data_IF_693022431651
#
_entry.id   IF_693022431651
#
_cell.length_a   1.000
_cell.length_b   1.000
_cell.length_c   1.000
_cell.angle_alpha   90.00
_cell.angle_beta   90.00
_cell.angle_gamma   90.00
#
_symmetry.space_group_name_H-M   'P 1'
#
loop_
_entity.id
_entity.type
_entity.pdbx_description
1 polymer ?
#
# COMPACT_ATOMS: atom_id res chain seq x y z
N UNK A 1 41.03 43.29 -15.11
CA UNK A 1 41.67 43.61 -16.30
C UNK A 1 40.90 42.37 -17.35
N UNK A 2 39.95 41.95 -17.88
CA UNK A 2 39.93 41.27 -19.54
C UNK A 2 39.32 39.61 -19.16
N UNK A 3 38.32 39.03 -19.31
CA UNK A 3 37.42 39.52 -20.17
C UNK A 3 36.12 38.40 -20.29
N UNK A 4 34.85 38.67 -20.50
CA UNK A 4 33.69 38.07 -21.09
C UNK A 4 33.83 37.21 -21.89
N UNK A 5 33.71 35.71 -22.48
CA UNK A 5 33.00 35.38 -23.67
C UNK A 5 31.69 34.72 -23.76
N UNK A 6 30.52 35.72 -24.26
CA UNK A 6 29.25 35.17 -23.97
C UNK A 6 29.58 34.43 -25.58
N UNK A 7 28.90 33.61 -25.48
CA UNK A 7 28.18 31.97 -26.26
C UNK A 7 26.98 32.02 -26.80
N UNK A 8 26.53 32.66 -28.17
CA UNK A 8 25.31 32.48 -28.52
C UNK A 8 25.11 31.05 -28.98
N UNK A 9 24.35 30.40 -28.70
CA UNK A 9 23.74 29.29 -29.70
C UNK A 9 22.74 29.38 -30.77
N UNK A 10 23.60 29.13 -31.67
CA UNK A 10 22.49 29.02 -33.43
C UNK A 10 21.81 28.25 -33.24
N UNK A 11 21.04 28.33 -33.87
CA UNK A 11 19.80 27.42 -34.52
C UNK A 11 19.71 26.20 -35.90
N UNK A 12 20.26 24.81 -35.29
CA UNK A 12 20.08 24.15 -36.29
C UNK A 12 18.44 22.95 -36.86
N UNK A 13 18.03 23.29 -37.74
CA UNK A 13 16.60 22.90 -38.18
C UNK A 13 16.97 21.53 -38.84
N UNK A 14 16.57 20.61 -39.23
CA UNK A 14 16.82 19.23 -40.11
C UNK A 14 16.15 18.39 -39.59
N UNK A 15 15.70 17.34 -40.42
CA UNK A 15 14.51 16.87 -40.88
C UNK A 15 13.89 15.36 -40.19
N UNK A 16 12.21 15.40 -39.66
CA UNK A 16 11.54 14.15 -39.96
C UNK A 16 12.01 12.83 -39.66
N UNK A 17 11.75 12.45 -38.81
CA UNK A 17 11.61 10.68 -38.61
C UNK A 17 10.26 10.63 -37.67
N UNK A 18 9.69 9.39 -38.34
CA UNK A 18 8.32 9.03 -38.50
C UNK A 18 7.83 8.57 -36.92
N UNK A 19 6.82 9.25 -36.50
CA UNK A 19 6.31 8.89 -35.22
C UNK A 19 5.67 7.20 -35.57
N UNK A 20 6.70 6.11 -34.63
CA UNK A 20 5.60 5.15 -34.74
C UNK A 20 5.06 5.14 -33.17
N UNK A 21 4.08 5.38 -33.26
CA UNK A 21 2.55 4.82 -31.76
C UNK A 21 2.93 3.64 -31.70
N UNK A 22 3.20 3.40 -30.39
CA UNK A 22 2.92 2.06 -29.58
C UNK A 22 2.05 2.42 -28.69
N UNK A 23 0.83 1.57 -28.68
CA UNK A 23 -0.41 1.49 -28.13
C UNK A 23 -0.60 1.48 -26.96
N UNK A 24 -1.61 1.86 -26.33
CA UNK A 24 -2.45 2.57 -25.25
C UNK A 24 -2.68 0.71 -24.56
N UNK A 25 -2.13 0.27 -23.63
CA UNK A 25 -3.08 -0.58 -22.93
C UNK A 25 -3.91 -0.26 -22.14
N UNK A 26 -4.96 0.43 -21.68
CA UNK A 26 -5.99 0.39 -21.05
C UNK A 26 -7.39 0.85 -21.99
N UNK A 27 -7.87 0.37 -22.26
CA UNK A 27 -9.12 0.39 -22.86
C UNK A 27 -9.74 -0.90 -23.58
N UNK A 28 -9.77 -1.75 -23.82
CA UNK A 28 -11.05 -2.81 -24.33
C UNK A 28 -12.17 -3.48 -23.85
N UNK A 29 -12.95 -2.21 -24.30
CA UNK A 29 -14.33 -2.78 -24.82
C UNK A 29 -15.17 -1.94 -25.52
N UNK A 30 -15.56 -2.05 -26.93
CA UNK A 30 -16.36 -1.50 -27.81
C UNK A 30 -16.30 -1.17 -28.65
N UNK A 31 -15.94 -1.57 -30.09
CA UNK A 31 -16.84 -1.22 -31.67
C UNK A 31 -16.86 -1.96 -32.00
N UNK A 32 -18.52 -2.46 -32.08
CA UNK A 32 -19.06 -3.37 -33.16
C UNK A 32 -19.91 -2.18 -34.24
N UNK A 33 -20.06 -2.33 -34.82
CA UNK A 33 -20.53 -1.75 -36.62
C UNK A 33 -22.19 -1.17 -36.13
N UNK A 34 -22.31 0.19 -36.46
CA UNK A 34 -23.38 0.71 -37.33
C UNK A 34 -24.10 -0.21 -37.83
N UNK A 35 -25.49 -0.53 -37.66
CA UNK A 35 -26.38 -0.89 -38.68
C UNK A 35 -27.62 -0.10 -38.08
N UNK A 36 -28.22 0.74 -38.90
CA UNK A 36 -29.00 1.61 -38.66
C UNK A 36 -30.54 0.77 -38.40
N UNK A 37 -31.03 0.73 -36.98
CA UNK A 37 -32.14 0.63 -36.74
C UNK A 37 -32.66 0.58 -35.34
N UNK A 38 -34.08 1.56 -35.55
CA UNK A 38 -34.58 2.36 -34.27
C UNK A 38 -34.87 1.36 -33.42
N UNK A 39 -33.78 1.25 -32.26
CA UNK A 39 -34.13 0.76 -31.12
C UNK A 39 -34.66 1.55 -30.05
N UNK A 40 -35.85 1.39 -29.33
CA UNK A 40 -36.22 2.13 -27.99
C UNK A 40 -35.24 1.99 -27.18
N UNK A 41 -34.47 3.43 -26.26
CA UNK A 41 -33.84 3.36 -25.47
C UNK A 41 -34.33 2.34 -24.23
N UNK A 42 -34.15 1.34 -24.16
CA UNK A 42 -33.93 0.13 -22.55
C UNK A 42 -33.10 1.44 -21.89
N UNK A 43 -33.49 1.69 -21.15
CA UNK A 43 -33.00 2.73 -20.16
C UNK A 43 -32.21 1.58 -19.50
N UNK A 44 -30.93 1.96 -19.33
CA UNK A 44 -29.53 0.95 -18.77
C UNK A 44 -30.07 1.33 -17.28
N UNK A 45 -30.57 -0.17 -16.84
CA UNK A 45 -30.45 -0.45 -15.18
C UNK A 45 -29.05 0.01 -14.23
N UNK A 46 -29.10 0.51 -13.55
CA UNK A 46 -27.73 1.11 -12.85
C UNK A 46 -27.23 -0.64 -12.99
N UNK A 47 -26.40 -1.18 -13.18
CA UNK A 47 -25.94 -2.39 -11.89
C UNK A 47 -26.22 -2.15 -11.07
N UNK A 48 -26.89 -3.25 -10.47
CA UNK A 48 -26.98 -3.43 -8.84
C UNK A 48 -25.42 -3.52 -8.82
N UNK A 49 -25.39 -2.46 -6.99
CA UNK A 49 -24.07 -2.75 -6.38
C UNK A 49 -23.69 -3.78 -5.84
N UNK A 50 -23.15 -4.94 -6.62
CA UNK A 50 -22.56 -6.19 -5.97
C UNK A 50 -22.52 -6.36 -4.44
N UNK A 51 -23.33 -7.04 -4.00
CA UNK A 51 -22.84 -7.89 -2.19
C UNK A 51 -21.33 -7.94 -2.27
N UNK A 52 -20.69 -7.17 -1.28
CA UNK A 52 -19.37 -7.92 -0.67
C UNK A 52 -19.85 -8.89 0.11
N UNK A 53 -18.70 -9.86 0.13
CA UNK A 53 -18.32 -11.12 0.82
C UNK A 53 -17.18 -10.92 1.83
N UNK A 54 -17.07 -11.26 2.95
CA UNK A 54 -15.85 -11.13 3.41
C UNK A 54 -15.50 -12.46 3.91
N UNK A 55 -14.47 -12.78 3.86
CA UNK A 55 -13.90 -14.41 4.41
C UNK A 55 -13.02 -13.93 5.38
N UNK A 56 -12.86 -15.00 6.49
CA UNK A 56 -11.55 -14.52 7.62
C UNK A 56 -10.46 -15.93 6.98
N UNK A 57 -9.62 -15.15 6.86
CA UNK A 57 -8.38 -15.95 6.30
C UNK A 57 -7.24 -16.39 7.47
N UNK A 58 -6.46 -16.96 7.43
CA UNK A 58 -5.05 -17.12 8.16
C UNK A 58 -4.17 -17.66 7.20
N UNK A 59 -2.72 -17.53 7.73
CA UNK A 59 -1.49 -17.91 6.94
C UNK A 59 -0.58 -18.19 8.24
N UNK A 60 -0.17 -19.47 8.24
CA UNK A 60 1.24 -19.99 8.68
C UNK A 60 2.15 -19.50 7.97
N UNK A 61 3.26 -18.73 8.76
CA UNK A 61 4.31 -17.89 8.56
C UNK A 61 5.11 -17.98 9.30
N UNK A 62 6.57 -17.95 8.45
CA UNK A 62 7.77 -17.87 9.38
C UNK A 62 8.70 -16.42 9.35
N UNK A 63 9.11 -16.17 10.94
CA UNK A 63 9.08 -14.62 11.21
C UNK A 63 10.81 -14.62 10.59
N UNK A 64 11.09 -14.87 9.55
CA UNK A 64 12.57 -14.88 8.88
C UNK A 64 12.70 -13.60 8.34
N UNK A 65 13.84 -13.24 7.75
CA UNK A 65 13.97 -11.90 6.44
C UNK A 65 15.46 -12.72 5.54
N UNK A 66 15.00 -12.89 4.78
CA UNK A 66 15.80 -13.07 3.44
C UNK A 66 16.10 -12.57 2.39
N UNK A 67 15.07 -11.22 2.98
CA UNK A 67 15.25 -9.52 2.06
C UNK A 67 16.45 -9.21 2.15
N UNK A 68 17.29 -8.01 0.98
CA UNK A 68 18.74 -7.65 0.81
C UNK A 68 18.18 -6.47 2.47
N UNK A 69 17.10 -6.26 2.97
CA UNK A 69 16.83 -5.31 3.78
C UNK A 69 17.27 -5.58 5.43
N UNK A 70 18.75 -5.02 5.68
CA UNK A 70 19.11 -5.09 7.28
C UNK A 70 17.95 -5.20 8.32
N UNK A 71 17.76 -6.52 9.40
CA UNK A 71 17.00 -6.38 10.22
C UNK A 71 18.66 -5.93 11.54
N UNK A 72 19.41 -4.75 11.21
CA UNK A 72 19.95 -4.30 12.18
C UNK A 72 20.17 -4.10 13.56
N UNK A 73 19.16 -3.92 14.10
CA UNK A 73 18.16 -3.52 15.36
C UNK A 73 17.38 -4.78 15.89
N UNK A 74 17.09 -5.53 15.09
CA UNK A 74 15.99 -6.60 15.70
C UNK A 74 16.17 -8.37 14.88
N UNK A 75 16.12 -9.54 15.48
CA UNK A 75 16.57 -10.47 14.94
C UNK A 75 15.26 -11.00 14.82
N UNK A 76 14.61 -11.47 13.40
CA UNK A 76 13.67 -12.42 12.87
C UNK A 76 14.38 -13.41 14.12
N UNK A 77 12.94 -13.73 14.85
CA UNK A 77 13.22 -14.65 15.39
C UNK A 77 12.98 -16.35 14.86
N UNK A 78 13.08 -16.68 13.76
CA UNK A 78 12.60 -17.27 13.17
C UNK A 78 11.09 -18.89 13.48
N UNK A 79 10.57 -18.07 14.57
CA UNK A 79 9.28 -18.30 15.06
C UNK A 79 8.43 -19.03 13.89
N UNK A 80 6.90 -19.50 14.30
CA UNK A 80 5.87 -19.51 13.28
C UNK A 80 5.18 -18.96 13.68
N UNK A 81 4.33 -18.05 12.94
CA UNK A 81 3.62 -17.68 13.51
C UNK A 81 1.84 -17.22 12.66
N UNK A 82 0.86 -17.05 13.11
CA UNK A 82 -0.75 -17.19 12.47
C UNK A 82 -0.74 -15.59 11.94
N UNK A 83 -0.92 -15.35 10.70
CA UNK A 83 -1.16 -13.93 10.20
C UNK A 83 -2.68 -13.87 9.61
N UNK A 84 -3.69 -13.07 10.27
CA UNK A 84 -4.99 -13.13 9.84
C UNK A 84 -5.38 -12.10 9.83
N UNK A 85 -5.98 -11.85 8.78
CA UNK A 85 -7.25 -11.12 8.03
C UNK A 85 -8.47 -11.71 7.67
N UNK A 86 -9.02 -10.74 6.46
CA UNK A 86 -10.14 -11.10 5.66
C UNK A 86 -9.90 -11.02 4.39
N UNK A 87 -10.50 -11.89 3.14
CA UNK A 87 -10.43 -11.78 2.16
C UNK A 87 -11.76 -11.57 1.57
N UNK A 88 -11.73 -10.78 1.02
CA UNK A 88 -13.02 -9.43 0.77
C UNK A 88 -13.52 -9.23 -1.05
N UNK A 89 -14.43 -9.38 -1.45
CA UNK A 89 -14.77 -9.78 -2.58
C UNK A 89 -16.23 -9.79 -3.24
N UNK A 90 -16.63 -9.91 -4.57
CA UNK A 90 -17.93 -10.19 -4.92
C UNK A 90 -18.53 -11.65 -5.26
N UNK A 91 -19.06 -12.01 -4.30
CA UNK A 91 -19.84 -13.34 -4.09
C UNK A 91 -19.30 -14.60 -5.20
N UNK A 92 -19.42 -13.97 -6.42
CA UNK A 92 -18.62 -14.86 -7.48
C UNK A 92 -17.63 -15.18 -7.89
N UNK A 93 -16.91 -14.04 -7.83
CA UNK A 93 -15.48 -14.21 -7.56
C UNK A 93 -14.84 -15.20 -6.69
N UNK A 94 -14.92 -15.05 -5.01
CA UNK A 94 -14.85 -15.96 -4.37
C UNK A 94 -15.56 -17.42 -4.34
N UNK A 95 -16.13 -17.25 -5.25
CA UNK A 95 -17.09 -19.19 -5.13
C UNK A 95 -16.01 -19.74 -6.17
N UNK A 96 -15.16 -19.45 -6.73
CA UNK A 96 -14.65 -20.16 -8.25
C UNK A 96 -13.75 -20.92 -7.48
N UNK A 97 -13.09 -21.23 -6.44
CA UNK A 97 -11.58 -21.42 -5.74
C UNK A 97 -10.41 -21.42 -7.00
N UNK A 98 -10.70 -20.71 -7.77
CA UNK A 98 -9.63 -19.59 -9.14
C UNK A 98 -10.05 -17.65 -9.16
N UNK A 99 -9.65 -17.21 -8.71
CA UNK A 99 -9.83 -15.92 -9.13
C UNK A 99 -8.68 -15.69 -10.24
N UNK A 100 -8.91 -14.19 -10.79
CA UNK A 100 -7.76 -13.41 -11.30
C UNK A 100 -6.78 -12.37 -10.95
N UNK A 101 -7.60 -11.77 -9.96
CA UNK A 101 -6.28 -10.35 -9.32
C UNK A 101 -6.38 -10.56 -7.81
N UNK A 102 -6.04 -10.72 -6.51
CA UNK A 102 -6.26 -10.13 -5.42
C UNK A 102 -5.45 -9.10 -4.82
N UNK A 103 -5.32 -8.07 -4.64
CA UNK A 103 -4.53 -6.91 -3.66
C UNK A 103 -4.58 -7.04 -2.61
N UNK A 104 -3.17 -7.37 -2.17
CA UNK A 104 -2.94 -7.63 -0.64
C UNK A 104 -2.98 -6.12 -0.34
N UNK A 105 -2.95 -5.74 0.88
CA UNK A 105 -3.13 -4.38 1.95
C UNK A 105 -2.28 -4.63 2.74
N UNK A 106 -1.39 -3.74 2.91
CA UNK A 106 -0.18 -3.43 4.07
C UNK A 106 -0.81 -1.78 4.23
N UNK A 107 -0.23 -1.80 6.07
CA UNK A 107 -0.99 -0.33 6.40
C UNK A 107 0.72 -0.15 7.41
N UNK A 108 0.33 1.52 8.08
CA UNK A 108 1.27 2.22 8.04
C UNK A 108 1.38 1.79 9.85
N UNK A 109 2.11 2.66 10.64
CA UNK A 109 2.12 2.59 12.17
C UNK A 109 0.90 2.79 13.13
N UNK A 110 1.33 2.03 14.07
CA UNK A 110 -0.12 1.96 14.82
C UNK A 110 -1.65 1.96 14.27
N UNK A 111 -1.63 1.25 12.94
CA UNK A 111 -2.59 0.79 12.34
C UNK A 111 -2.85 -0.79 12.70
N UNK A 112 -4.17 -1.53 11.55
CA UNK A 112 -3.72 -2.74 11.81
C UNK A 112 -4.83 -3.09 10.60
N UNK A 113 -5.58 -3.94 10.42
CA UNK A 113 -6.49 -4.39 9.26
C UNK A 113 -7.53 -3.43 8.88
N UNK A 114 -8.04 -2.92 10.06
CA UNK A 114 -8.66 -1.60 9.89
C UNK A 114 -8.32 -0.53 9.21
N UNK A 115 -6.95 -0.23 8.95
CA UNK A 115 -6.96 0.59 8.07
C UNK A 115 -7.35 0.91 6.83
N UNK A 116 -7.57 -0.57 6.36
CA UNK A 116 -8.38 -0.74 5.02
C UNK A 116 -10.07 -1.69 5.45
N UNK A 117 -9.73 -1.61 6.52
CA UNK A 117 -11.48 -2.46 6.59
C UNK A 117 -12.03 -2.04 7.94
N UNK A 118 -12.87 -0.62 8.06
CA UNK A 118 -13.00 0.23 9.09
C UNK A 118 -14.16 -0.35 8.98
N UNK A 119 -14.80 -0.99 9.83
CA UNK A 119 -16.09 -1.83 10.30
C UNK A 119 -16.89 -0.15 11.11
N UNK A 120 -18.07 -0.32 11.23
CA UNK A 120 -18.80 0.82 11.98
C UNK A 120 -19.02 2.20 11.93
N UNK A 121 -18.23 2.44 10.93
CA UNK A 121 -18.51 3.74 9.90
C UNK A 121 -19.20 3.66 8.66
N UNK A 122 -20.30 3.48 7.68
CA UNK A 122 -20.49 3.41 6.78
C UNK A 122 -19.52 4.54 5.68
N UNK A 123 -19.13 3.55 4.90
CA UNK A 123 -18.40 4.29 3.58
C UNK A 123 -16.80 4.64 3.82
N UNK A 124 -16.93 3.80 5.04
CA UNK A 124 -15.13 3.95 5.32
C UNK A 124 -14.95 2.56 4.94
N UNK A 125 -15.35 1.40 5.11
CA UNK A 125 -14.59 0.39 4.98
C UNK A 125 -14.30 -0.04 3.75
N UNK A 126 -12.61 0.01 3.36
CA UNK A 126 -12.43 0.34 2.16
C UNK A 126 -12.17 -0.97 1.02
N UNK A 127 -12.26 -1.99 1.77
CA UNK A 127 -12.41 -3.10 1.07
C UNK A 127 -13.44 -3.03 0.54
N UNK A 128 -14.64 -3.37 1.70
CA UNK A 128 -16.15 -3.54 0.64
C UNK A 128 -16.65 -2.53 -0.35
N UNK A 129 -16.23 -1.61 -0.01
CA UNK A 129 -16.53 -0.35 -1.37
C UNK A 129 -16.02 -0.90 -2.23
N UNK A 130 -14.66 -1.53 -2.92
CA UNK A 130 -13.69 -1.87 -3.50
C UNK A 130 -14.54 -2.84 -4.07
N UNK A 131 -14.88 -3.87 -3.42
CA UNK A 131 -15.71 -5.25 -3.53
C UNK A 131 -16.87 -4.58 -4.01
N UNK A 132 -17.42 -4.20 -3.73
CA UNK A 132 -18.63 -3.96 -5.04
C UNK A 132 -18.56 -3.14 -6.13
N UNK A 133 -17.50 -2.75 -6.73
CA UNK A 133 -16.90 -2.88 -7.65
C UNK A 133 -16.24 -3.64 -8.09
N UNK A 134 -16.15 -5.07 -7.71
CA UNK A 134 -15.49 -6.30 -8.53
C UNK A 134 -14.40 -6.52 -8.22
N UNK A 135 -13.66 -5.94 -7.37
CA UNK A 135 -12.06 -6.51 -7.03
C UNK A 135 -12.16 -7.22 -5.87
N UNK A 136 -10.57 -8.00 -5.57
CA UNK A 136 -10.89 -8.89 -4.83
C UNK A 136 -9.81 -8.08 -3.33
N UNK A 137 -10.29 -8.31 -2.48
CA UNK A 137 -8.46 -7.49 -1.31
C UNK A 137 -8.23 -8.60 -0.38
N UNK A 138 -7.12 -8.91 0.14
CA UNK A 138 -7.12 -9.28 1.41
C UNK A 138 -6.36 -8.12 2.37
N UNK A 139 -7.19 -7.62 3.37
CA UNK A 139 -6.74 -7.14 4.45
C UNK A 139 -6.19 -8.04 5.45
N UNK A 140 -5.06 -7.61 6.31
CA UNK A 140 -4.76 -8.57 7.23
C UNK A 140 -4.36 -7.71 8.23
N UNK A 141 -4.16 -8.25 9.76
CA UNK A 141 -3.13 -7.83 10.52
C UNK A 141 -1.67 -8.01 10.57
N UNK A 142 -0.84 -7.51 9.98
CA UNK A 142 0.87 -7.80 10.20
C UNK A 142 1.12 -8.03 11.22
N UNK A 143 2.31 -8.79 11.36
CA UNK A 143 3.22 -9.53 12.38
C UNK A 143 3.23 -8.85 13.80
N UNK A 144 2.49 -8.97 15.02
CA UNK A 144 2.90 -8.04 15.80
C UNK A 144 1.51 -7.25 16.06
N UNK A 145 0.47 -7.56 15.14
CA UNK A 145 -0.29 -6.30 15.62
C UNK A 145 -1.93 -7.31 15.59
N UNK A 146 -3.16 -6.59 15.92
CA UNK A 146 -4.15 -7.05 16.02
C UNK A 146 -4.16 -8.48 16.42
N UNK A 147 -5.20 -9.14 15.52
CA UNK A 147 -5.63 -10.72 15.88
C UNK A 147 -4.63 -11.62 15.45
N UNK A 148 -3.04 -10.89 14.97
CA UNK A 148 -2.21 -11.55 14.12
C UNK A 148 -1.18 -11.86 15.19
N UNK A 149 -0.10 -13.35 14.87
CA UNK A 149 0.45 -13.97 15.87
C UNK A 149 1.49 -12.89 16.24
N UNK A 150 2.24 -12.81 17.76
CA UNK A 150 3.13 -11.34 18.37
C UNK A 150 4.33 -12.34 18.97
N UNK A 151 5.21 -11.82 18.37
CA UNK A 151 6.22 -12.29 18.86
C UNK A 151 6.52 -11.94 20.13
N UNK A 152 7.41 -12.66 21.37
CA UNK A 152 7.36 -12.13 22.30
C UNK A 152 8.44 -10.76 23.05
N UNK A 153 8.84 -10.43 22.27
CA UNK A 153 9.40 -8.99 22.37
C UNK A 153 9.19 -8.65 20.90
N UNK A 154 8.62 -7.08 20.78
CA UNK A 154 8.45 -6.52 19.52
C UNK A 154 9.76 -6.02 18.96
N UNK A 155 11.32 -6.57 19.39
CA UNK A 155 12.28 -6.42 18.98
C UNK A 155 12.52 -7.65 17.81
N UNK A 156 11.47 -8.26 17.99
CA UNK A 156 12.24 -9.74 17.24
C UNK A 156 11.18 -9.83 15.84
N UNK A 157 11.50 -8.83 15.15
CA UNK A 157 10.88 -8.86 14.01
C UNK A 157 11.44 -7.17 13.74
N UNK A 158 11.30 -7.50 11.80
CA UNK A 158 11.77 -5.55 11.28
C UNK A 158 11.17 -5.88 10.13
N UNK A 159 11.36 -4.43 9.53
CA UNK A 159 10.97 -4.52 8.07
C UNK A 159 11.10 -5.38 6.80
N UNK A 160 12.36 -5.78 6.88
CA UNK A 160 12.81 -6.83 5.92
C UNK A 160 12.47 -8.31 5.94
N UNK A 161 11.66 -8.40 7.44
CA UNK A 161 10.73 -9.71 7.69
C UNK A 161 9.44 -9.76 7.82
N UNK A 162 8.94 -8.52 7.58
CA UNK A 162 7.64 -7.87 7.37
C UNK A 162 7.62 -8.55 5.45
N UNK A 163 8.53 -7.40 4.95
CA UNK A 163 8.63 -8.31 3.59
C UNK A 163 8.68 -9.77 3.31
N UNK A 164 9.44 -10.26 3.96
CA UNK A 164 9.62 -11.84 3.86
C UNK A 164 8.57 -12.34 3.94
N UNK A 165 7.57 -11.91 5.28
CA UNK A 165 6.15 -12.61 5.55
C UNK A 165 5.39 -12.28 4.70
N UNK A 166 5.33 -11.04 3.95
CA UNK A 166 4.82 -10.48 2.99
C UNK A 166 4.67 -11.58 1.73
N UNK A 167 5.64 -11.73 1.30
CA UNK A 167 6.24 -12.83 0.21
C UNK A 167 5.91 -14.18 0.51
N UNK A 168 6.26 -14.87 1.97
CA UNK A 168 4.94 -15.98 1.89
C UNK A 168 3.67 -16.62 1.51
N UNK A 169 2.71 -14.74 2.09
CA UNK A 169 1.62 -14.77 2.02
C UNK A 169 1.14 -14.68 0.10
N UNK A 170 2.03 -14.24 -0.76
CA UNK A 170 1.42 -14.12 -1.93
C UNK A 170 1.85 -15.69 -2.92
N UNK A 171 2.61 -15.98 -1.87
CA UNK A 171 2.87 -17.48 -2.47
C UNK A 171 1.97 -18.77 -1.99
N UNK A 172 1.20 -18.68 -0.48
CA UNK A 172 0.24 -19.55 -0.39
C UNK A 172 -0.86 -18.86 -1.06
N UNK A 173 -1.17 -17.50 -1.29
CA UNK A 173 -2.43 -16.99 -2.22
C UNK A 173 -2.18 -17.66 -3.52
N UNK A 174 -1.06 -18.02 -4.26
CA UNK A 174 -1.08 -18.43 -6.05
C UNK A 174 -1.12 -20.15 -5.43
N UNK A 175 -1.07 -20.68 -4.63
CA UNK A 175 -1.48 -22.14 -4.51
C UNK A 175 -2.37 -22.87 -3.33
N UNK A 176 -3.00 -21.45 -3.10
CA UNK A 176 -4.36 -21.73 -2.16
C UNK A 176 -3.44 -22.77 -0.62
N UNK A 177 -2.28 -22.34 -0.20
CA UNK A 177 -2.07 -22.92 0.79
C UNK A 177 -2.23 -22.23 2.09
N UNK A 178 -3.36 -21.61 2.24
CA UNK A 178 -3.78 -20.88 3.87
C UNK A 178 -5.22 -21.22 4.14
N UNK A 179 -5.54 -20.70 5.03
CA UNK A 179 -6.71 -21.50 5.53
C UNK A 179 -7.97 -20.81 5.54
N UNK A 180 -9.70 -21.12 5.29
CA UNK A 180 -10.72 -20.30 4.86
C UNK A 180 -11.19 -21.27 5.80
N UNK A 181 -12.14 -20.92 7.06
CA UNK A 181 -12.47 -21.90 7.92
C UNK A 181 -13.95 -22.68 7.14
N UNK A 182 -14.79 -22.27 6.47
CA UNK A 182 -16.13 -22.37 5.78
C UNK A 182 -15.84 -22.37 4.70
N UNK A 183 -14.56 -21.71 3.93
CA UNK A 183 -15.15 -22.25 2.24
C UNK A 183 -13.59 -23.00 1.58
N UNK A 184 -13.60 -23.48 0.73
CA UNK A 184 -12.44 -24.12 -0.16
C UNK A 184 -11.51 -22.77 -0.25
N UNK A 185 -9.66 -22.80 -0.60
CA UNK A 185 -9.42 -21.66 -0.39
C UNK A 185 -9.20 -21.31 -1.90
N UNK A 186 -8.91 -20.14 -2.27
CA UNK A 186 -8.92 -19.76 -3.50
C UNK A 186 -7.30 -19.23 -4.42
N UNK A 187 -7.13 -19.94 -5.34
CA UNK A 187 -5.74 -19.93 -6.00
C UNK A 187 -6.05 -17.83 -6.65
N UNK A 188 -4.77 -17.27 -6.76
CA UNK A 188 -4.85 -16.51 -7.15
C UNK A 188 -3.75 -15.86 -8.52
N UNK A 189 -4.11 -15.74 -9.61
CA UNK A 189 -2.93 -15.84 -10.72
C UNK A 189 -1.94 -14.66 -10.29
N UNK A 190 -2.83 -13.32 -10.20
CA UNK A 190 -2.22 -12.23 -10.45
C UNK A 190 -2.27 -11.67 -8.58
N UNK A 191 -1.48 -10.73 -8.36
CA UNK A 191 -1.21 -10.38 -6.75
C UNK A 191 -0.57 -8.54 -7.09
N UNK A 192 -1.47 -7.83 -6.77
CA UNK A 192 -1.12 -6.81 -6.83
C UNK A 192 -0.86 -6.36 -4.69
N UNK A 193 0.18 -5.53 -4.82
CA UNK A 193 0.91 -5.19 -2.97
C UNK A 193 0.66 -3.71 -3.50
N UNK A 194 -0.13 -3.51 -2.42
CA UNK A 194 -0.58 -2.05 -1.31
C UNK A 194 -0.11 -1.40 -0.52
N UNK A 195 0.71 -0.71 -0.36
CA UNK A 195 1.65 -0.38 1.00
C UNK A 195 0.45 1.14 1.36
N UNK A 196 0.27 1.40 2.61
CA UNK A 196 0.38 2.71 3.10
C UNK A 196 1.12 2.88 4.24
N UNK A 197 1.88 4.07 4.18
CA UNK A 197 3.19 4.49 4.80
C UNK A 197 4.11 3.67 5.27
N UNK A 198 4.27 3.14 6.14
CA UNK A 198 5.55 2.17 6.77
C UNK A 198 5.36 0.98 5.51
N UNK A 199 3.72 0.38 5.78
CA UNK A 199 3.58 -0.76 4.80
C UNK A 199 4.37 -0.19 3.34
N UNK A 200 3.93 1.02 3.23
CA UNK A 200 4.67 1.08 1.58
C UNK A 200 5.73 0.52 1.32
N UNK A 201 6.89 1.49 2.37
CA UNK A 201 8.21 0.88 2.66
C UNK A 201 8.73 -0.54 2.69
N UNK A 202 7.51 -1.73 3.12
CA UNK A 202 7.56 -2.91 2.82
C UNK A 202 7.20 -3.37 2.19
N UNK A 203 6.28 -3.09 1.27
CA UNK A 203 5.75 -3.56 -0.32
C UNK A 203 6.61 -3.39 -0.93
N UNK A 204 7.74 -2.39 -1.09
CA UNK A 204 8.94 -1.96 -1.86
C UNK A 204 10.08 -3.08 -1.55
N UNK A 205 10.25 -3.03 -0.43
CA UNK A 205 11.16 -4.21 0.13
C UNK A 205 10.74 -5.52 -0.57
N UNK A 206 9.59 -5.65 -0.32
CA UNK A 206 9.05 -7.23 -1.11
C UNK A 206 9.32 -7.20 -2.76
N UNK A 207 8.94 -6.08 -3.24
CA UNK A 207 8.66 -6.21 -4.87
C UNK A 207 9.97 -6.04 -5.19
N UNK A 208 11.19 -5.26 -4.55
CA UNK A 208 12.62 -5.75 -5.60
C UNK A 208 13.34 -6.71 -4.86
N UNK A 209 12.54 -7.04 -3.73
CA UNK A 209 13.39 -8.80 -3.01
C UNK A 209 12.94 -9.60 -4.19
N UNK A 210 11.52 -9.83 -3.72
CA UNK A 210 11.03 -11.27 -4.32
C UNK A 210 10.64 -11.61 -5.91
N UNK A 211 10.50 -10.30 -6.60
CA UNK A 211 9.82 -10.05 -7.78
C UNK A 211 8.59 -10.94 -8.35
N UNK A 212 8.07 -11.24 -7.58
CA UNK A 212 6.57 -11.98 -7.38
C UNK A 212 5.32 -11.34 -7.18
N UNK A 213 5.21 -10.03 -7.54
CA UNK A 213 3.90 -9.23 -7.30
C UNK A 213 4.16 -8.74 -9.09
N UNK A 214 2.70 -8.02 -9.75
CA UNK A 214 1.98 -7.95 -10.93
C UNK A 214 1.98 -6.54 -10.58
N UNK A 215 1.68 -5.97 -9.61
CA UNK A 215 1.34 -4.57 -9.66
C UNK A 215 2.10 -3.78 -8.35
N UNK A 216 2.09 -3.05 -8.38
CA UNK A 216 2.61 -2.03 -6.47
C UNK A 216 1.84 -0.95 -6.19
N UNK A 217 1.33 -0.36 -5.42
CA UNK A 217 0.62 0.84 -4.85
C UNK A 217 0.86 1.55 -3.87
N UNK A 218 1.40 2.40 -3.95
CA UNK A 218 1.95 2.88 -2.96
C UNK A 218 1.04 4.08 -2.33
N UNK A 219 0.71 4.18 -0.86
CA UNK A 219 -0.16 5.30 -0.31
C UNK A 219 0.73 6.09 0.93
N UNK A 220 1.00 7.76 0.27
CA UNK A 220 1.53 8.21 1.39
C UNK A 220 2.66 7.52 2.07
N UNK A 221 3.49 7.20 1.42
CA UNK A 221 4.65 6.91 0.96
C UNK A 221 5.51 7.50 0.03
N UNK A 222 6.89 7.86 0.70
CA UNK A 222 8.29 8.51 -0.25
C UNK A 222 9.50 7.92 -0.14
N UNK A 223 10.36 7.24 -0.60
CA UNK A 223 11.76 7.51 -0.20
C UNK A 223 12.40 8.51 0.01
N UNK A 224 12.34 9.67 -0.03
CA UNK A 224 13.02 10.62 0.21
C UNK A 224 11.87 12.12 0.23
N UNK A 225 12.70 13.19 0.79
CA UNK A 225 12.17 14.60 1.04
C UNK A 225 11.29 14.44 2.22
N UNK A 226 11.59 13.73 3.39
CA UNK A 226 10.79 13.70 4.59
C UNK A 226 10.69 14.63 5.26
N UNK A 227 9.83 15.03 5.71
CA UNK A 227 9.26 16.65 6.84
C UNK A 227 10.29 16.55 8.08
N UNK A 228 10.22 17.84 8.32
CA UNK A 228 10.73 17.95 9.69
C UNK A 228 10.18 17.37 10.80
N UNK A 229 9.00 17.54 10.79
CA UNK A 229 7.81 16.20 11.72
C UNK A 229 8.35 14.41 11.79
N UNK A 230 9.12 14.19 10.50
CA UNK A 230 9.50 12.48 10.37
C UNK A 230 10.82 13.00 11.13
N UNK A 231 11.77 13.91 10.48
CA UNK A 231 13.01 13.90 10.40
C UNK A 231 13.37 13.62 12.05
N UNK A 232 12.81 15.21 12.95
CA UNK A 232 13.14 15.38 14.13
C UNK A 232 12.45 15.57 14.91
N UNK A 233 10.79 15.07 15.07
CA UNK A 233 10.28 15.03 15.75
C UNK A 233 10.04 13.41 16.41
N UNK A 234 9.12 12.77 15.39
CA UNK A 234 8.91 11.47 15.23
C UNK A 234 9.70 10.39 15.73
N UNK A 235 10.73 10.38 14.60
CA UNK A 235 11.88 9.77 14.85
C UNK A 235 12.54 9.59 16.18
N UNK A 236 12.81 10.93 16.81
CA UNK A 236 13.72 10.97 18.17
C UNK A 236 12.55 10.19 19.07
N UNK A 237 11.29 10.58 18.77
CA UNK A 237 10.28 10.27 20.16
C UNK A 237 10.02 8.67 20.03
N UNK A 238 9.98 8.57 18.77
CA UNK A 238 9.67 6.34 18.46
C UNK A 238 11.23 5.44 19.01
N UNK A 239 12.13 6.45 18.24
CA UNK A 239 13.56 5.45 19.51
C UNK A 239 13.44 5.86 20.75
N UNK A 240 13.20 6.69 21.30
CA UNK A 240 12.96 7.03 22.68
C UNK A 240 11.88 5.78 23.41
N UNK A 241 10.51 6.26 23.02
CA UNK A 241 10.32 5.49 23.64
C UNK A 241 9.82 3.68 23.33
N UNK A 242 10.95 3.03 22.00
CA UNK A 242 11.23 1.99 22.18
C UNK A 242 12.51 1.61 23.09
N UNK A 243 13.16 2.42 23.09
CA UNK A 243 14.06 2.16 23.99
C UNK A 243 13.83 1.81 25.48
N UNK A 244 12.88 2.54 25.81
CA UNK A 244 12.32 2.47 27.29
C UNK A 244 10.62 1.24 27.70
N UNK A 245 10.44 0.31 26.00
CA UNK A 245 9.68 -0.28 26.43
C UNK A 245 10.42 -1.44 26.40
N UNK A 246 9.88 -2.39 27.68
CA UNK A 246 10.72 -3.55 28.03
C UNK A 246 9.92 -4.72 27.31
N UNK A 247 8.84 -4.29 26.62
CA UNK A 247 8.22 -5.29 25.85
C UNK A 247 9.16 -5.68 24.31
N UNK A 248 9.31 -4.38 24.19
CA UNK A 248 9.41 -4.29 22.73
C UNK A 248 8.59 -3.65 21.87
N UNK A 249 7.11 -3.33 22.73
CA UNK A 249 6.03 -2.56 21.98
C UNK A 249 5.67 -1.67 22.30
N UNK A 250 5.31 -0.26 21.68
CA UNK A 250 5.00 1.25 21.80
C UNK A 250 4.55 1.82 20.81
N UNK A 251 3.97 2.98 21.53
CA UNK A 251 3.10 3.94 20.71
C UNK A 251 4.32 5.14 20.35
N UNK A 252 4.30 5.52 19.02
CA UNK A 252 5.37 6.61 18.48
C UNK A 252 4.97 7.72 18.92
N UNK A 253 3.57 8.14 18.62
CA UNK A 253 2.90 9.34 18.83
C UNK A 253 2.07 9.82 20.00
N UNK A 254 1.55 10.44 20.51
CA UNK A 254 0.58 10.64 21.32
C UNK A 254 -1.18 10.57 21.19
N UNK A 255 -1.88 10.11 21.99
CA UNK A 255 -3.20 9.98 21.49
C UNK A 255 -3.81 11.09 20.58
N UNK A 256 -3.32 12.43 21.21
CA UNK A 256 -3.54 13.94 20.54
C UNK A 256 -2.65 13.89 19.12
N UNK A 257 -1.73 13.79 19.15
CA UNK A 257 -1.41 13.56 17.43
C UNK A 257 -1.88 12.54 17.01
N UNK A 258 -2.22 11.60 17.08
CA UNK A 258 -2.81 10.57 16.40
C UNK A 258 -3.84 11.07 15.87
N UNK A 259 -5.05 11.62 17.16
CA UNK A 259 -6.38 12.49 16.27
C UNK A 259 -6.29 13.66 15.51
N UNK A 260 -4.62 14.18 15.19
CA UNK A 260 -4.85 15.66 14.62
C UNK A 260 -3.70 15.07 13.16
N UNK A 261 -3.14 14.64 13.82
CA UNK A 261 -1.35 14.55 12.44
C UNK A 261 -1.76 14.22 11.24
N UNK A 262 -2.51 12.56 11.34
CA UNK A 262 -2.64 12.14 10.04
C UNK A 262 -3.90 12.24 9.09
N UNK A 263 -4.54 13.10 9.83
CA UNK A 263 -6.11 13.48 9.54
C UNK A 263 -6.46 14.78 8.69
N UNK A 264 -6.75 15.17 7.31
CA UNK A 264 -7.31 15.97 6.84
C UNK A 264 -8.64 16.11 6.34
N UNK A 265 -9.50 16.94 6.38
CA UNK A 265 -11.02 16.71 5.87
C UNK A 265 -11.79 15.32 6.65
N UNK A 266 -11.61 14.70 7.66
CA UNK A 266 -12.34 13.62 8.02
C UNK A 266 -12.92 13.63 8.57
N UNK A 267 -14.44 12.54 8.63
CA UNK A 267 -15.28 12.26 9.79
C UNK A 267 -15.08 12.36 10.97
N UNK A 268 -15.58 13.24 12.16
CA UNK A 268 -14.71 12.79 13.40
C UNK A 268 -15.46 11.07 13.64
N UNK A 269 -16.12 10.88 13.70
CA UNK A 269 -16.33 9.17 13.86
C UNK A 269 -15.56 8.50 13.43
N UNK A 270 -14.90 8.41 12.50
CA UNK A 270 -13.55 7.61 12.02
C UNK A 270 -12.29 8.23 12.67
N UNK A 271 -12.08 9.41 13.24
CA UNK A 271 -10.74 9.81 14.28
C UNK A 271 -11.57 9.34 15.25
N UNK A 272 -12.51 9.17 16.37
CA UNK A 272 -12.12 8.26 16.83
C UNK A 272 -12.68 6.68 17.12
N UNK A 273 -13.16 6.37 15.75
CA UNK A 273 -12.93 4.78 15.45
C UNK A 273 -12.12 4.42 15.85
N UNK A 274 -11.09 4.84 14.75
CA UNK A 274 -9.65 4.72 14.25
C UNK A 274 -8.52 4.72 16.03
N UNK A 275 -8.98 5.60 16.52
CA UNK A 275 -8.47 5.97 17.60
C UNK A 275 -8.37 5.24 18.29
N UNK A 276 -10.11 4.18 19.15
CA UNK A 276 -10.35 2.87 19.85
C UNK A 276 -9.60 2.11 19.27
N UNK A 277 -9.27 1.54 17.69
CA UNK A 277 -8.21 0.59 17.17
C UNK A 277 -6.89 0.49 17.42
N UNK A 278 -6.35 1.47 18.32
CA UNK A 278 -4.97 2.21 17.72
C UNK A 278 -3.96 0.90 18.26
N UNK A 279 -3.18 0.02 17.97
CA UNK A 279 -2.37 -0.61 17.82
C UNK A 279 -0.64 -0.38 18.39
N UNK A 280 -0.55 -0.74 18.96
CA UNK A 280 0.79 -0.26 19.22
C UNK A 280 1.89 -0.92 18.04
N UNK A 281 2.96 -0.72 18.14
CA UNK A 281 4.02 -1.10 16.98
C UNK A 281 5.09 -1.92 17.50
N UNK A 282 5.61 -2.96 16.76
CA UNK A 282 7.19 -3.51 17.20
C UNK A 282 8.07 -2.66 17.22
N UNK A 283 8.73 -2.67 17.83
CA UNK A 283 10.25 -1.83 18.12
C UNK A 283 11.17 -2.33 17.21
N UNK A 284 10.98 -3.50 16.84
CA UNK A 284 12.25 -4.17 15.70
C UNK A 284 11.90 -3.33 14.18
N UNK A 285 10.95 -3.27 14.10
CA UNK A 285 10.07 -2.30 12.64
C UNK A 285 10.73 -1.48 12.63
N UNK A 286 10.32 -0.23 13.62
CA UNK A 286 10.55 0.75 14.05
C UNK A 286 12.26 1.85 13.90
N UNK A 287 12.81 0.26 14.39
CA UNK A 287 13.98 0.85 14.54
C UNK A 287 15.10 0.58 13.39
N UNK A 288 14.58 -0.69 12.32
CA UNK A 288 14.77 -1.29 11.42
C UNK A 288 14.47 0.24 9.89
N UNK A 289 13.41 0.52 9.92
CA UNK A 289 13.10 1.60 8.97
C UNK A 289 14.31 2.96 8.44
N UNK A 290 15.31 3.28 9.30
CA UNK A 290 16.04 3.96 8.57
C UNK A 290 17.52 3.00 8.04
N UNK A 291 17.60 2.20 8.23
CA UNK A 291 18.54 0.99 7.66
C UNK A 291 18.23 0.60 6.09
N UNK A 292 16.48 0.93 6.28
CA UNK A 292 15.58 0.08 4.78
C UNK A 292 15.53 0.90 3.83
N UNK A 293 15.33 2.50 3.93
CA UNK A 293 15.09 3.63 3.19
C UNK A 293 16.33 3.60 2.58
N UNK A 294 17.41 3.48 2.76
CA UNK A 294 18.82 3.89 1.76
C UNK A 294 19.01 2.72 1.10
N UNK A 295 18.98 1.01 1.44
CA UNK A 295 19.19 0.21 0.21
C UNK A 295 17.43 0.84 -0.91
N UNK A 296 16.65 0.80 0.09
CA UNK A 296 15.09 1.17 -0.76
C UNK A 296 15.04 1.88 -2.04
N UNK A 297 15.74 2.97 -1.34
CA UNK A 297 15.75 4.12 -3.21
C UNK A 297 16.61 3.47 -4.02
N UNK A 298 18.05 3.12 -3.66
CA UNK A 298 18.29 2.09 -4.44
C UNK A 298 18.01 0.75 -5.35
N UNK A 299 17.39 0.35 -4.71
CA UNK A 299 16.67 -0.89 -5.51
C UNK A 299 15.54 -0.77 -5.94
N UNK A 300 14.59 -0.04 -5.81
CA UNK A 300 13.12 0.86 -6.40
C UNK A 300 13.23 0.57 -7.73
N UNK A 301 14.25 0.66 -8.93
CA UNK A 301 15.00 0.41 -10.14
C UNK A 301 14.89 -0.79 -10.66
N UNK A 302 15.01 -0.98 -9.90
CA UNK A 302 14.47 -2.89 -9.79
C UNK A 302 13.20 -3.57 -10.22
N UNK A 303 12.44 -2.86 -9.43
CA UNK A 303 10.74 -2.66 -9.67
C UNK A 303 10.64 -2.91 -11.23
N UNK A 304 10.11 -4.25 -11.60
CA UNK A 304 9.47 -4.13 -13.04
C UNK A 304 8.32 -4.00 -13.41
N UNK A 305 7.42 -3.95 -12.42
CA UNK A 305 5.93 -3.98 -12.88
C UNK A 305 5.43 -2.48 -12.34
N UNK A 306 4.25 -2.24 -12.95
CA UNK A 306 3.56 -0.92 -12.82
C UNK A 306 3.55 -0.74 -11.29
N UNK A 307 3.57 0.52 -11.43
CA UNK A 307 3.70 1.52 -10.06
C UNK A 307 2.24 2.62 -9.98
N UNK A 308 1.38 2.18 -9.00
CA UNK A 308 0.78 3.18 -8.79
C UNK A 308 1.13 3.82 -7.14
N UNK A 309 1.39 5.63 -7.48
CA UNK A 309 1.50 5.91 -5.91
C UNK A 309 0.54 7.41 -5.62
N UNK A 310 -0.07 7.03 -4.52
CA UNK A 310 -1.11 8.17 -4.67
C UNK A 310 -0.67 8.56 -3.22
N UNK A 311 -0.84 10.17 -2.93
CA UNK A 311 -1.37 10.89 -2.10
C UNK A 311 -2.24 11.82 -1.58
N UNK A 312 -2.56 12.01 -0.59
CA UNK A 312 -3.08 13.60 -0.64
C UNK A 312 -2.85 14.27 -0.72
N UNK A 313 -3.27 15.70 -0.99
CA UNK A 313 -2.31 16.94 -1.53
C UNK A 313 -2.49 17.48 0.00
N UNK A 314 -2.81 17.21 1.16
CA UNK A 314 -2.74 17.55 2.67
C UNK A 314 -1.75 16.80 3.46
N UNK A 315 -1.36 16.03 2.93
CA UNK A 315 -0.43 14.90 3.62
C UNK A 315 0.91 16.09 3.93
N UNK A 316 0.93 15.81 5.01
CA UNK A 316 2.63 17.00 6.00
C UNK A 316 3.33 15.67 6.64
N UNK A 317 2.72 14.62 6.66
CA UNK A 317 3.50 13.55 7.81
C UNK A 317 4.67 13.30 7.15
N UNK A 318 4.77 12.60 6.05
CA UNK A 318 5.62 11.48 5.59
C UNK A 318 6.58 12.27 4.93
N UNK A 319 6.41 13.02 3.78
CA UNK A 319 7.23 13.45 2.80
C UNK A 319 6.82 15.30 2.39
N UNK A 320 7.18 15.95 2.27
CA UNK A 320 6.76 17.50 1.43
C UNK A 320 6.55 17.04 -0.05
N UNK A 321 5.94 18.30 -0.64
CA UNK A 321 5.27 18.29 -2.07
C UNK A 321 6.82 18.08 -2.93
N UNK A 322 7.15 18.35 -2.83
CA UNK A 322 8.33 18.07 -3.60
C UNK A 322 8.93 16.51 -3.37
N UNK A 323 8.75 15.90 -2.55
CA UNK A 323 9.50 14.54 -1.97
C UNK A 323 8.16 13.58 -2.88
N UNK A 324 6.78 13.91 -2.52
CA UNK A 324 5.38 13.59 -3.14
C UNK A 324 5.99 13.22 -5.11
N UNK A 325 6.69 14.52 -5.64
CA UNK A 325 6.38 14.89 -6.80
C UNK A 325 7.69 14.33 -7.44
N UNK A 326 8.58 14.04 -6.63
CA UNK A 326 10.07 13.33 -6.85
C UNK A 326 9.99 11.60 -7.63
N UNK A 327 8.96 11.48 -6.41
CA UNK A 327 8.95 9.73 -6.10
C UNK A 327 8.84 8.90 -7.08
N UNK A 328 8.42 9.76 -8.42
CA UNK A 328 7.83 8.61 -9.60
C UNK A 328 8.73 8.40 -10.24
N UNK A 329 10.19 9.31 -10.23
CA UNK A 329 11.39 9.44 -10.58
C UNK A 329 12.40 7.98 -10.01
N UNK A 330 11.85 7.24 -9.14
CA UNK A 330 12.88 6.46 -8.47
C UNK A 330 12.51 5.36 -9.05
N UNK A 331 11.00 5.16 -9.52
CA UNK A 331 10.98 3.57 -10.09
C UNK A 331 11.35 3.49 -11.74
N UNK A 332 12.86 3.62 -11.72
CA UNK A 332 12.86 4.30 -13.31
C UNK A 332 13.02 2.26 -13.98
N UNK A 333 12.61 1.82 -13.41
CA UNK A 333 12.36 0.38 -14.06
C UNK A 333 11.27 -0.17 -14.44
N UNK A 334 9.97 0.21 -13.93
CA UNK A 334 8.67 -0.01 -13.93
C UNK A 334 8.52 0.30 -15.65
N UNK A 335 7.64 -0.65 -16.21
CA UNK A 335 6.91 -0.19 -17.72
C UNK A 335 5.74 0.93 -17.43
N UNK A 336 5.18 0.98 -16.56
CA UNK A 336 3.75 2.00 -16.32
C UNK A 336 4.06 2.71 -14.86
N UNK A 337 4.14 3.73 -14.63
CA UNK A 337 4.05 4.44 -13.41
C UNK A 337 3.35 6.02 -13.38
N UNK A 338 2.56 6.15 -12.32
CA UNK A 338 1.66 7.41 -12.28
C UNK A 338 1.76 7.71 -10.79
N UNK A 339 1.64 8.84 -10.70
CA UNK A 339 1.50 9.77 -9.23
C UNK A 339 0.29 10.57 -9.46
N UNK A 340 -0.47 10.20 -8.53
CA UNK A 340 -2.30 10.56 -8.08
C UNK A 340 -2.13 11.36 -7.28
N UNK A 341 -2.63 12.54 -6.68
CA UNK A 341 -2.81 13.21 -5.62
C UNK A 341 -4.58 13.18 -5.60
N UNK A 342 -4.83 13.01 -4.51
CA UNK A 342 -6.15 13.24 -3.87
C UNK A 342 -6.91 14.54 -3.14
N UNK A 343 -7.61 15.14 -3.81
CA UNK A 343 -7.80 16.92 -3.43
C UNK A 343 -8.33 16.66 -1.97
N UNK A 344 -8.05 17.27 -1.47
CA UNK A 344 -8.94 17.20 0.08
C UNK A 344 -8.61 16.24 1.29
N UNK A 345 -7.51 15.17 0.97
CA UNK A 345 -7.33 14.23 1.47
C UNK A 345 -5.66 14.65 2.47
N UNK A 346 -5.76 14.30 3.34
CA UNK A 346 -4.33 13.74 4.27
C UNK A 346 -3.94 12.26 4.50
N UNK A 347 -3.09 12.13 4.94
CA UNK A 347 -2.35 11.25 5.36
C UNK A 347 -3.09 9.66 5.10
N UNK A 348 -4.07 9.60 5.67
CA UNK A 348 -5.13 8.61 6.02
C UNK A 348 -5.88 8.75 4.52
N UNK A 349 -5.81 9.00 3.67
CA UNK A 349 -6.00 8.89 2.23
C UNK A 349 -7.62 8.83 2.42
N UNK A 350 -7.47 7.04 2.43
CA UNK A 350 -8.69 6.45 2.31
C UNK A 350 -9.98 7.03 3.73
N UNK A 351 -9.30 7.96 4.65
CA UNK A 351 -10.47 8.12 5.31
C UNK A 351 -10.96 9.50 5.04
N UNK A 352 -10.42 10.40 4.68
CA UNK A 352 -10.69 11.61 3.76
C UNK A 352 -12.41 11.39 3.07
N UNK A 353 -12.43 12.47 3.56
CA UNK A 353 -14.42 12.71 2.69
C UNK A 353 -14.61 12.56 1.59
N UNK A 354 -12.81 12.95 0.51
CA UNK A 354 -13.09 12.84 -0.86
C UNK A 354 -12.36 11.39 -1.41
N UNK A 355 -12.86 10.31 -0.13
CA UNK A 355 -11.87 8.58 -0.60
C UNK A 355 -12.68 8.42 -1.50
N UNK A 356 -13.98 8.79 -2.09
CA UNK A 356 -14.67 8.31 -3.02
C UNK A 356 -14.20 7.87 -4.47
N UNK A 357 -13.25 9.14 -4.74
CA UNK A 357 -11.87 9.52 -5.67
C UNK A 357 -11.01 8.13 -5.72
N UNK A 358 -10.91 8.01 -4.31
CA UNK A 358 -9.53 6.35 -4.24
C UNK A 358 -9.90 5.28 -4.98
N UNK A 359 -11.36 5.39 -4.52
CA UNK A 359 -11.80 4.05 -5.01
C UNK A 359 -12.58 4.00 -6.31
N UNK A 360 -12.30 5.28 -7.17
CA UNK A 360 -12.75 5.03 -8.55
C UNK A 360 -11.54 4.40 -9.08
N UNK A 361 -12.31 3.58 -10.55
CA UNK A 361 -11.40 2.68 -11.06
C UNK A 361 -11.19 3.32 -12.44
#
# INVERSE_FOLDING_TARGET
>A
MKNRRTLTFEQARGPNARRRTCGRFFAAVLSAAVSSGILLAQGATPAAAQSAVELPVAFQVKNTNTSPASCSSGLADGATYTIRGHISGPPAALASGKAELVTIYLFGYEAGEWNWDLKGVPGYDYASEVAKKGQVSLTLDELGYGASGHPANGNETCEGAEADITHQIIQKLRHGEYTLPESPTIEFSNVVLAGHDVGGEVAEVEAYSYKDIDGLILVSFADQGFTPYITETETHAAFQTCTESASGYAHLISDEEFRTVPFYNTDPRVIEATAALRNTNPCGIIRSAPATLVPDHALAPQIKVPVLIVFGENDQLVTSRQGQEEEEGVFSGSPDKKTVFIRDAGHFVMFSRTAEVFTRP
#
